data_IF_975311806109
#
_entry.id   IF_975311806109
#
_cell.length_a   1.000
_cell.length_b   1.000
_cell.length_c   1.000
_cell.angle_alpha   90.00
_cell.angle_beta   90.00
_cell.angle_gamma   90.00
#
_symmetry.space_group_name_H-M   'P 1'
#
loop_
_entity.id
_entity.type
_entity.pdbx_description
1 polymer ?
#
# COMPACT_ATOMS: atom_id res chain seq x y z
N UNK A 1 3.98 -28.71 -10.02
CA UNK A 1 5.23 -27.69 -9.97
C UNK A 1 5.96 -27.29 -11.17
N UNK A 2 5.33 -27.09 -12.09
CA UNK A 2 5.67 -25.95 -13.21
C UNK A 2 6.02 -24.22 -13.00
N UNK A 3 4.57 -23.96 -12.38
CA UNK A 3 4.67 -22.78 -11.54
C UNK A 3 5.55 -22.02 -11.07
N UNK A 4 6.05 -22.78 -9.91
CA UNK A 4 7.40 -22.61 -8.96
C UNK A 4 8.43 -22.57 -9.69
N UNK A 5 8.55 -23.00 -11.20
CA UNK A 5 10.11 -22.99 -11.89
C UNK A 5 9.76 -21.38 -12.38
N UNK A 6 8.97 -20.66 -12.70
CA UNK A 6 7.91 -19.57 -13.24
C UNK A 6 8.69 -18.51 -12.57
N UNK A 7 8.88 -18.84 -11.26
CA UNK A 7 9.16 -18.18 -10.10
C UNK A 7 10.76 -17.51 -10.05
N UNK A 8 11.34 -18.66 -10.39
CA UNK A 8 12.77 -18.46 -10.10
C UNK A 8 13.75 -17.65 -10.85
N UNK A 9 14.39 -16.75 -10.27
CA UNK A 9 15.43 -16.27 -10.80
C UNK A 9 15.87 -17.20 -11.97
N UNK A 10 16.52 -16.92 -12.88
CA UNK A 10 17.60 -17.66 -14.08
C UNK A 10 19.16 -17.84 -13.14
N UNK A 11 19.71 -19.12 -12.98
CA UNK A 11 20.90 -19.23 -12.40
C UNK A 11 21.41 -17.84 -12.73
N UNK A 12 21.93 -18.15 -14.23
CA UNK A 12 23.23 -17.06 -14.70
C UNK A 12 22.86 -15.39 -14.44
N UNK A 13 21.85 -14.96 -14.25
CA UNK A 13 21.15 -13.79 -13.42
C UNK A 13 21.75 -13.84 -12.48
N UNK A 14 21.54 -14.53 -11.41
CA UNK A 14 21.54 -14.46 -9.91
C UNK A 14 23.28 -14.47 -9.68
N UNK A 15 24.11 -15.27 -10.34
CA UNK A 15 25.56 -15.47 -10.40
C UNK A 15 26.11 -14.00 -10.82
N UNK A 16 25.75 -13.31 -11.70
CA UNK A 16 26.05 -11.89 -12.38
C UNK A 16 25.29 -10.92 -11.44
N UNK A 17 24.43 -10.85 -10.71
CA UNK A 17 24.00 -10.32 -9.63
C UNK A 17 24.97 -10.34 -7.87
N UNK A 18 25.31 -11.47 -7.87
CA UNK A 18 26.23 -11.79 -7.07
C UNK A 18 25.30 -12.45 -5.80
N UNK A 19 24.12 -13.28 -6.09
CA UNK A 19 23.36 -13.44 -5.21
C UNK A 19 22.93 -14.71 -5.42
N UNK A 20 22.24 -15.40 -4.43
CA UNK A 20 21.91 -16.83 -4.30
C UNK A 20 20.63 -17.13 -5.08
N UNK A 21 20.33 -17.93 -5.87
CA UNK A 21 19.09 -18.43 -6.07
C UNK A 21 17.79 -18.44 -5.17
N UNK A 22 18.44 -18.87 -4.54
CA UNK A 22 16.96 -19.38 -3.18
C UNK A 22 16.72 -17.73 -2.54
N UNK A 23 18.02 -17.18 -2.01
CA UNK A 23 17.59 -15.86 -1.85
C UNK A 23 16.98 -14.47 -2.94
N UNK A 24 17.49 -14.69 -4.09
CA UNK A 24 16.64 -14.08 -5.14
C UNK A 24 15.30 -14.34 -4.76
N UNK A 25 14.45 -15.98 -4.89
CA UNK A 25 13.57 -16.43 -4.56
C UNK A 25 12.49 -16.08 -3.90
N UNK A 26 13.23 -16.41 -2.19
CA UNK A 26 13.02 -15.38 -1.31
C UNK A 26 12.40 -14.09 -1.34
N UNK A 27 12.73 -13.32 -1.79
CA UNK A 27 12.99 -11.70 -2.04
C UNK A 27 12.09 -11.16 -3.11
N UNK A 28 11.68 -11.87 -4.19
CA UNK A 28 11.07 -11.96 -5.01
C UNK A 28 9.04 -12.28 -4.79
N UNK A 29 9.24 -13.65 -4.01
CA UNK A 29 8.07 -13.49 -3.32
C UNK A 29 7.84 -12.63 -1.88
N UNK A 30 8.74 -11.93 -1.42
CA UNK A 30 8.02 -11.03 -0.18
C UNK A 30 7.98 -9.73 -0.72
N UNK A 31 8.73 -9.53 -1.92
CA UNK A 31 8.32 -7.73 -3.10
C UNK A 31 6.90 -8.54 -3.57
N UNK A 32 6.10 -9.26 -3.71
CA UNK A 32 5.02 -9.64 -4.39
C UNK A 32 3.80 -9.92 -3.60
N UNK A 33 4.22 -10.48 -2.15
CA UNK A 33 3.47 -10.24 -0.69
C UNK A 33 3.13 -8.62 -0.25
N UNK A 34 4.32 -7.99 -0.44
CA UNK A 34 4.43 -6.23 -0.28
C UNK A 34 3.67 -5.38 -1.59
N UNK A 35 3.76 -5.61 -2.67
CA UNK A 35 2.76 -5.76 -3.50
C UNK A 35 0.99 -5.79 -3.47
N UNK A 36 1.05 -6.85 -3.15
CA UNK A 36 -0.32 -7.29 -3.07
C UNK A 36 -1.13 -6.91 -1.70
N UNK A 37 -0.16 -6.47 -0.86
CA UNK A 37 -0.62 -5.84 0.71
C UNK A 37 -1.37 -4.51 0.44
N UNK A 38 -0.22 -3.93 -0.58
CA UNK A 38 -0.56 -2.19 -0.75
C UNK A 38 -1.55 -2.31 -1.55
N UNK A 39 -1.69 -2.73 -2.48
CA UNK A 39 -2.52 -2.79 -3.20
C UNK A 39 -3.87 -2.85 -2.79
N UNK A 40 -4.04 -3.34 -1.90
CA UNK A 40 -5.51 -3.83 -1.00
C UNK A 40 -4.99 -2.50 -0.09
N UNK A 41 -4.37 -2.13 0.64
CA UNK A 41 -4.52 -1.05 1.32
C UNK A 41 -5.08 0.21 0.76
N UNK A 42 -4.53 0.54 -0.56
CA UNK A 42 -5.18 1.11 -1.51
C UNK A 42 -6.21 1.05 -1.74
N UNK A 43 -6.96 0.28 -2.07
CA UNK A 43 -8.47 -0.34 -2.02
C UNK A 43 -9.74 -0.02 -1.08
N UNK A 44 -9.03 0.40 0.08
CA UNK A 44 -9.65 0.19 1.49
C UNK A 44 -9.21 1.63 1.21
N UNK A 45 -8.63 2.35 0.97
CA UNK A 45 -8.39 3.95 1.32
C UNK A 45 -9.70 4.55 0.29
N UNK A 46 -9.87 3.93 -0.93
CA UNK A 46 -10.36 4.29 -2.36
C UNK A 46 -11.77 4.15 -1.69
N UNK A 47 -11.76 3.37 -1.09
CA UNK A 47 -13.57 2.57 -0.52
C UNK A 47 -13.80 3.84 0.47
N UNK A 48 -13.11 3.73 1.71
CA UNK A 48 -13.36 5.05 3.20
C UNK A 48 -13.70 6.39 2.61
N UNK A 49 -12.97 6.30 1.54
CA UNK A 49 -12.83 7.81 0.77
C UNK A 49 -14.23 8.11 0.08
N UNK A 50 -14.26 7.16 -0.55
CA UNK A 50 -15.67 6.75 -1.37
C UNK A 50 -17.21 7.37 -0.50
N UNK A 51 -16.71 6.16 0.62
CA UNK A 51 -17.91 6.00 1.62
C UNK A 51 -18.30 7.85 2.38
N UNK A 52 -16.77 8.99 2.83
CA UNK A 52 -16.86 9.71 3.50
C UNK A 52 -17.46 10.91 2.17
N UNK A 53 -17.66 10.72 0.98
CA UNK A 53 -18.07 11.78 0.22
C UNK A 53 -19.09 11.49 0.14
N UNK A 54 -19.88 10.41 0.35
CA UNK A 54 -21.54 10.03 -0.17
C UNK A 54 -22.38 9.90 1.20
N UNK A 55 -21.27 10.42 2.10
CA UNK A 55 -22.16 10.11 3.85
C UNK A 55 -23.18 11.46 4.09
N UNK A 56 -24.40 10.78 4.45
CA UNK A 56 -25.29 11.73 4.70
C UNK A 56 -25.98 11.11 6.09
N UNK A 57 -26.63 12.05 6.66
CA UNK A 57 -26.59 12.48 8.08
C UNK A 57 -26.03 12.00 9.04
N UNK A 58 -26.51 11.52 10.39
CA UNK A 58 -25.64 11.31 11.10
C UNK A 58 -24.40 10.34 11.57
N UNK A 59 -23.34 10.08 11.82
CA UNK A 59 -22.79 8.89 12.13
C UNK A 59 -21.06 9.20 10.72
N UNK A 60 -21.17 10.71 10.90
CA UNK A 60 -20.14 11.64 9.76
C UNK A 60 -18.72 11.10 10.56
N UNK A 61 -18.70 11.09 12.11
CA UNK A 61 -17.63 11.06 12.49
C UNK A 61 -16.78 9.87 12.54
N UNK A 62 -17.37 8.69 12.36
CA UNK A 62 -16.79 7.34 12.49
C UNK A 62 -16.67 7.32 10.95
N UNK A 63 -17.44 7.82 9.89
CA UNK A 63 -16.58 7.53 8.70
C UNK A 63 -15.90 8.16 8.00
N UNK A 64 -15.45 9.45 8.84
CA UNK A 64 -14.22 10.16 8.70
C UNK A 64 -13.09 9.60 9.39
N UNK A 65 -13.38 8.68 10.37
CA UNK A 65 -12.38 7.93 11.59
C UNK A 65 -11.81 7.06 10.43
N UNK A 66 -12.64 6.18 9.90
CA UNK A 66 -12.41 5.05 8.90
C UNK A 66 -11.84 5.75 8.14
N UNK A 67 -11.47 6.72 7.57
CA UNK A 67 -11.22 7.16 6.39
C UNK A 67 -9.56 7.59 6.76
N UNK A 68 -9.55 8.30 7.74
CA UNK A 68 -8.25 8.70 8.52
C UNK A 68 -7.49 7.34 8.93
N UNK A 69 -7.90 6.18 9.57
CA UNK A 69 -7.56 4.94 9.68
C UNK A 69 -6.61 4.45 8.52
N UNK A 70 -7.85 4.33 7.24
CA UNK A 70 -7.51 3.66 5.78
C UNK A 70 -6.15 4.30 5.35
N UNK A 71 -6.34 5.39 5.47
CA UNK A 71 -5.08 6.38 4.81
C UNK A 71 -4.07 6.25 5.84
N UNK A 72 -4.03 6.61 7.09
CA UNK A 72 -2.82 6.35 7.82
C UNK A 72 -2.06 5.21 7.77
N UNK A 73 -2.88 4.27 7.80
CA UNK A 73 -2.16 3.03 7.51
C UNK A 73 -1.52 2.26 5.93
N UNK A 74 -2.31 2.83 4.65
CA UNK A 74 -1.88 2.85 3.55
C UNK A 74 -0.20 4.04 3.72
N UNK A 75 -0.54 5.48 4.20
CA UNK A 75 0.86 6.36 4.19
C UNK A 75 2.09 5.63 4.61
N UNK A 76 1.70 4.97 5.93
CA UNK A 76 2.56 4.52 6.52
C UNK A 76 3.12 3.30 6.17
N UNK A 77 2.52 2.28 5.72
CA UNK A 77 3.09 1.11 4.33
C UNK A 77 4.00 1.29 3.50
N UNK A 78 3.49 2.57 2.92
CA UNK A 78 4.51 3.08 1.74
C UNK A 78 5.62 3.65 2.12
N UNK A 79 5.29 4.30 3.26
CA UNK A 79 6.56 4.40 3.64
C UNK A 79 7.61 3.89 4.35
N UNK A 80 7.29 2.51 4.84
CA UNK A 80 8.16 1.25 5.32
C UNK A 80 8.75 0.87 3.59
N UNK A 81 8.28 0.43 3.03
CA UNK A 81 8.52 0.42 1.61
C UNK A 81 9.34 1.24 0.78
N UNK A 82 9.62 2.72 1.19
CA UNK A 82 10.40 3.69 0.74
C UNK A 82 10.02 4.43 -0.18
N UNK A 83 8.78 4.75 -0.05
CA UNK A 83 7.29 4.95 -1.15
C UNK A 83 7.38 6.59 -0.19
N UNK A 84 7.94 7.49 -0.53
CA UNK A 84 7.41 8.53 0.50
C UNK A 84 7.24 10.03 0.25
N UNK A 85 6.48 9.97 -1.10
CA UNK A 85 5.72 10.94 -1.85
C UNK A 85 4.55 11.33 -1.89
N UNK A 86 4.26 11.58 -0.50
CA UNK A 86 2.44 11.74 -0.14
C UNK A 86 1.74 12.75 -1.15
N UNK A 87 2.40 13.79 -1.52
CA UNK A 87 2.01 14.97 -2.55
C UNK A 87 1.24 14.00 -3.54
N UNK A 88 1.79 13.51 -4.15
CA UNK A 88 1.48 12.32 -4.89
C UNK A 88 0.04 11.78 -5.03
N UNK A 89 0.00 11.10 -3.81
CA UNK A 89 -0.71 10.36 -3.18
C UNK A 89 -2.31 11.10 -2.70
N UNK A 90 -1.92 12.10 -2.12
CA UNK A 90 -2.94 13.26 -1.91
C UNK A 90 -3.68 13.26 -3.20
N UNK A 91 -3.24 13.76 -3.78
CA UNK A 91 -3.12 14.28 -5.09
C UNK A 91 -4.25 13.02 -5.82
N UNK A 92 -3.32 11.91 -6.35
CA UNK A 92 -3.88 10.81 -6.85
C UNK A 92 -5.51 10.25 -6.31
N UNK A 93 -5.38 9.93 -4.77
CA UNK A 93 -6.98 9.49 -4.10
C UNK A 93 -7.37 10.75 -3.93
N UNK A 94 -7.15 11.73 -3.96
CA UNK A 94 -8.20 12.82 -3.45
C UNK A 94 -8.35 13.04 -2.04
N UNK A 95 -7.18 12.91 -1.27
CA UNK A 95 -7.93 12.71 0.08
C UNK A 95 -8.12 14.03 0.56
N UNK A 96 -9.18 14.08 1.49
CA UNK A 96 -9.46 15.84 1.62
C UNK A 96 -8.30 15.79 2.94
N UNK A 97 -8.16 17.73 3.24
CA UNK A 97 -7.97 17.71 4.12
C UNK A 97 -8.13 17.84 5.47
N UNK A 98 -9.47 17.36 5.46
CA UNK A 98 -9.68 17.29 6.71
C UNK A 98 -8.79 15.83 7.19
N UNK A 99 -9.18 14.64 6.83
CA UNK A 99 -8.47 13.70 6.79
C UNK A 99 -6.61 13.41 7.05
N UNK A 100 -6.45 14.83 6.58
CA UNK A 100 -4.83 15.31 6.48
C UNK A 100 -4.67 15.85 7.77
N UNK A 101 -5.53 16.54 8.07
CA UNK A 101 -5.15 17.26 9.34
C UNK A 101 -5.18 16.50 10.84
N UNK A 102 -6.04 15.49 10.76
CA UNK A 102 -6.68 14.04 11.77
C UNK A 102 -5.30 13.32 11.71
N UNK A 103 -4.49 13.08 10.44
CA UNK A 103 -3.61 12.23 10.52
C UNK A 103 -2.39 13.25 11.35
N UNK A 104 -2.29 14.67 11.14
CA UNK A 104 -1.21 15.21 11.84
C UNK A 104 -1.77 15.37 13.24
N UNK A 105 -3.07 15.35 13.65
CA UNK A 105 -2.98 15.61 15.34
C UNK A 105 -3.21 14.38 16.03
N UNK A 106 -2.45 13.00 15.03
CA UNK A 106 -2.43 11.90 16.22
C UNK A 106 -1.13 11.78 16.80
#
# INVERSE_FOLDING_TARGET
MTAMSSLRVPQSLAKRLGIETGDAVLRYELLQEQAASLGLAGRKVEKALAALREHEGEGRAEVLKAATDAVWGFLVQREIMGLRDRAAIIAEYGIPREVMNRIGAR
#
